data_IF_643459304207
#
_entry.id   IF_643459304207
#
_cell.length_a   1.000
_cell.length_b   1.000
_cell.length_c   1.000
_cell.angle_alpha   90.00
_cell.angle_beta   90.00
_cell.angle_gamma   90.00
#
_symmetry.space_group_name_H-M   'P 1'
#
loop_
_entity.id
_entity.type
_entity.pdbx_description
1 polymer ?
#
# COMPACT_ATOMS: atom_id res chain seq x y z
N UNK A 1 -8.06 -23.25 30.59
CA UNK A 1 -7.33 -22.09 31.69
C UNK A 1 -8.36 -21.05 31.11
N UNK A 2 -8.60 -20.19 32.36
CA UNK A 2 -9.06 -18.14 32.10
C UNK A 2 -8.17 -17.75 31.28
N UNK A 3 -7.96 -16.94 30.51
CA UNK A 3 -7.12 -16.46 30.03
C UNK A 3 -6.99 -15.39 30.85
N UNK A 4 -7.28 -14.55 31.91
CA UNK A 4 -7.75 -13.61 33.29
C UNK A 4 -7.52 -14.07 34.48
N UNK A 5 -7.73 -14.89 34.65
CA UNK A 5 -7.28 -15.78 36.35
C UNK A 5 -6.71 -16.66 36.61
N UNK A 6 -6.33 -17.45 35.48
CA UNK A 6 -5.85 -18.73 35.06
C UNK A 6 -6.32 -19.97 35.67
N UNK A 7 -7.19 -19.89 36.27
CA UNK A 7 -8.29 -20.78 36.41
C UNK A 7 -8.67 -22.07 35.46
N UNK A 8 -8.56 -23.30 36.45
CA UNK A 8 -9.63 -24.57 34.99
C UNK A 8 -10.44 -24.16 35.76
N UNK A 9 -11.57 -23.99 34.57
CA UNK A 9 -12.90 -24.05 34.40
C UNK A 9 -13.27 -25.47 33.22
N UNK A 10 -14.57 -26.26 34.14
CA UNK A 10 -15.51 -27.28 33.10
C UNK A 10 -16.02 -26.05 31.98
N UNK A 11 -16.07 -26.76 30.67
CA UNK A 11 -16.92 -26.49 30.07
C UNK A 11 -18.16 -27.73 29.63
N UNK A 12 -19.27 -27.06 29.13
CA UNK A 12 -20.67 -27.99 29.45
C UNK A 12 -20.48 -28.82 28.02
N UNK A 13 -20.54 -30.01 27.84
CA UNK A 13 -20.02 -30.86 26.87
C UNK A 13 -20.70 -30.20 25.54
N UNK A 14 -21.96 -30.14 25.72
CA UNK A 14 -22.35 -29.92 24.39
C UNK A 14 -21.80 -28.75 23.58
N UNK A 15 -21.05 -28.06 24.61
CA UNK A 15 -20.55 -26.53 23.90
C UNK A 15 -19.32 -27.21 23.22
N UNK A 16 -18.51 -28.05 23.73
CA UNK A 16 -17.72 -28.29 23.01
C UNK A 16 -17.93 -29.51 21.99
N UNK A 17 -18.95 -30.08 21.95
CA UNK A 17 -19.36 -31.31 20.73
C UNK A 17 -19.99 -30.23 19.85
N UNK A 18 -19.78 -29.04 19.97
CA UNK A 18 -20.15 -27.58 18.67
C UNK A 18 -19.08 -27.08 18.18
N UNK A 19 -17.87 -27.47 18.82
CA UNK A 19 -16.71 -26.93 18.56
C UNK A 19 -16.21 -25.74 19.23
N UNK A 20 -16.95 -25.16 20.43
CA UNK A 20 -16.69 -23.75 20.59
C UNK A 20 -16.23 -24.28 22.12
N UNK A 21 -15.09 -23.19 22.05
CA UNK A 21 -13.96 -23.06 23.51
C UNK A 21 -14.32 -22.11 24.04
N UNK A 22 -14.74 -22.06 25.93
CA UNK A 22 -14.55 -20.52 26.35
C UNK A 22 -13.06 -20.65 26.30
N UNK A 23 -13.09 -18.80 26.70
CA UNK A 23 -11.79 -17.99 26.62
C UNK A 23 -11.80 -18.24 28.34
N UNK A 24 -12.75 -18.15 28.85
CA UNK A 24 -13.05 -17.27 30.66
C UNK A 24 -13.80 -18.39 31.15
N UNK A 25 -13.48 -18.30 32.52
CA UNK A 25 -14.42 -18.66 33.27
C UNK A 25 -16.06 -18.45 33.26
N UNK A 26 -16.20 -16.86 33.31
CA UNK A 26 -17.24 -16.52 33.95
C UNK A 26 -17.37 -15.51 33.13
N UNK A 27 -18.46 -14.54 33.24
CA UNK A 27 -18.58 -13.15 32.06
C UNK A 27 -17.44 -12.19 32.94
N UNK A 28 -17.90 -12.45 34.25
CA UNK A 28 -16.68 -11.41 35.08
C UNK A 28 -15.29 -11.11 34.41
N UNK A 29 -14.50 -12.51 34.58
CA UNK A 29 -13.48 -12.67 33.95
C UNK A 29 -13.47 -12.37 32.39
N UNK A 30 -14.23 -12.27 32.08
CA UNK A 30 -14.45 -12.20 30.18
C UNK A 30 -14.26 -10.36 30.51
N UNK A 31 -15.47 -9.42 30.95
CA UNK A 31 -15.38 -8.11 30.93
C UNK A 31 -14.16 -7.75 31.79
N UNK A 32 -13.77 -8.10 32.39
CA UNK A 32 -12.29 -7.62 33.21
C UNK A 32 -10.98 -7.42 32.30
N UNK A 33 -11.24 -8.56 31.55
CA UNK A 33 -9.98 -8.63 30.33
C UNK A 33 -10.57 -7.37 29.48
N UNK A 34 -11.59 -7.81 28.77
CA UNK A 34 -12.22 -6.47 27.85
C UNK A 34 -11.93 -5.24 28.57
N UNK A 35 -11.80 -5.16 29.83
CA UNK A 35 -11.81 -3.42 30.17
C UNK A 35 -10.19 -2.76 30.56
N UNK A 36 -9.86 -4.12 30.74
CA UNK A 36 -8.20 -4.01 30.58
C UNK A 36 -7.40 -2.86 29.62
N UNK A 37 -7.88 -3.41 28.13
CA UNK A 37 -7.14 -2.61 27.63
C UNK A 37 -8.18 -2.08 26.73
N UNK A 38 -7.80 -0.28 26.96
CA UNK A 38 -8.15 0.68 26.46
C UNK A 38 -6.95 1.06 24.87
N UNK A 39 -7.18 -0.17 24.16
CA UNK A 39 -5.92 -0.33 23.37
C UNK A 39 -6.80 0.85 21.96
N UNK A 40 -6.13 2.22 22.69
CA UNK A 40 -6.18 2.91 21.85
C UNK A 40 -5.70 2.66 20.05
N UNK A 41 -6.65 2.40 19.55
CA UNK A 41 -6.46 1.41 17.84
C UNK A 41 -5.94 2.63 16.79
N UNK A 42 -4.60 2.94 17.08
CA UNK A 42 -4.15 3.41 16.04
C UNK A 42 -3.96 2.43 14.75
N UNK A 43 -4.94 3.22 14.34
CA UNK A 43 -5.00 3.33 12.98
C UNK A 43 -4.02 3.16 12.42
N UNK A 44 -3.12 2.75 12.08
CA UNK A 44 -1.68 3.25 11.48
C UNK A 44 -2.08 3.31 10.16
N UNK A 45 -2.25 4.58 9.85
CA UNK A 45 -2.96 5.23 8.67
C UNK A 45 -2.25 4.44 7.69
N UNK A 46 -2.69 3.38 6.54
CA UNK A 46 -2.34 2.82 5.38
C UNK A 46 -0.65 3.06 5.15
N UNK A 47 0.36 1.99 5.66
CA UNK A 47 1.48 2.24 5.83
C UNK A 47 2.26 2.99 4.65
N UNK A 48 2.47 4.37 4.64
CA UNK A 48 2.99 5.48 3.51
C UNK A 48 3.13 4.56 2.14
N UNK A 49 1.88 4.40 1.21
CA UNK A 49 1.94 3.19 0.30
C UNK A 49 2.94 3.73 -0.70
N UNK A 50 3.55 4.51 -0.36
CA UNK A 50 4.82 4.80 -1.45
C UNK A 50 6.02 4.77 -0.62
N UNK A 51 6.12 5.15 0.68
CA UNK A 51 7.21 4.86 1.57
C UNK A 51 7.56 6.68 1.89
N UNK A 52 8.51 6.99 2.51
CA UNK A 52 8.63 8.75 2.99
C UNK A 52 9.28 9.40 1.94
N UNK A 53 10.01 9.15 1.04
CA UNK A 53 10.49 9.62 0.51
C UNK A 53 9.98 10.22 -1.11
N UNK A 54 8.38 9.64 -0.97
CA UNK A 54 7.32 9.87 -2.22
C UNK A 54 7.04 11.14 -2.08
N UNK A 55 6.71 12.04 -1.52
CA UNK A 55 6.73 13.43 -1.77
C UNK A 55 7.71 14.44 -2.40
N UNK A 56 9.10 13.82 -1.55
CA UNK A 56 10.24 14.40 -2.16
C UNK A 56 10.60 13.67 -3.30
N UNK A 57 10.19 12.38 -4.33
CA UNK A 57 10.42 12.31 -5.30
C UNK A 57 9.49 12.25 -6.06
N UNK A 58 8.42 12.62 -6.26
CA UNK A 58 7.41 13.36 -7.19
C UNK A 58 7.72 14.66 -6.88
N UNK A 59 8.54 15.49 -6.74
CA UNK A 59 8.31 17.11 -7.04
C UNK A 59 9.46 17.40 -7.46
N UNK A 60 10.18 16.48 -7.43
CA UNK A 60 11.71 16.38 -8.16
C UNK A 60 11.41 15.88 -9.61
N UNK A 61 10.14 14.39 -10.02
CA UNK A 61 9.82 14.69 -10.81
C UNK A 61 8.92 16.04 -11.83
N UNK A 62 7.89 16.44 -11.01
CA UNK A 62 7.11 17.38 -11.83
C UNK A 62 8.61 18.62 -12.08
N UNK A 63 9.34 18.57 -11.43
CA UNK A 63 10.30 19.66 -11.41
C UNK A 63 11.15 19.34 -12.75
N UNK A 64 11.59 18.41 -13.15
CA UNK A 64 12.65 17.38 -14.20
C UNK A 64 11.40 17.60 -15.16
N UNK A 65 10.19 17.26 -15.40
CA UNK A 65 8.80 17.40 -16.25
C UNK A 65 8.59 18.73 -16.84
N UNK A 66 9.22 19.90 -16.01
CA UNK A 66 8.47 21.44 -16.32
C UNK A 66 7.43 21.57 -16.02
N UNK A 67 6.91 20.86 -15.03
CA UNK A 67 5.29 20.93 -14.35
C UNK A 67 4.62 20.66 -15.61
N UNK A 68 4.83 20.32 -16.38
CA UNK A 68 3.87 19.73 -17.84
C UNK A 68 3.63 18.02 -17.48
N UNK A 69 3.19 17.83 -18.45
CA UNK A 69 2.27 16.63 -18.59
C UNK A 69 2.99 16.35 -19.47
N UNK A 70 4.06 15.33 -19.25
CA UNK A 70 4.93 14.60 -20.27
C UNK A 70 4.29 13.98 -21.40
N UNK A 71 2.84 13.82 -21.43
CA UNK A 71 2.25 13.01 -22.42
C UNK A 71 1.49 13.87 -23.50
N UNK A 72 0.86 14.68 -23.15
CA UNK A 72 0.23 15.73 -23.77
C UNK A 72 0.81 17.78 -23.77
N UNK A 73 1.87 17.63 -22.75
CA UNK A 73 2.41 18.93 -22.61
C UNK A 73 1.70 20.39 -21.80
N UNK A 74 0.41 19.92 -21.39
CA UNK A 74 -0.14 20.57 -20.73
C UNK A 74 0.71 21.13 -19.61
N UNK A 75 0.44 22.34 -18.78
CA UNK A 75 1.23 22.94 -17.75
C UNK A 75 0.19 22.88 -16.81
N UNK A 76 0.66 22.98 -15.31
CA UNK A 76 0.05 22.86 -14.30
C UNK A 76 -0.92 24.35 -13.90
N UNK A 77 -0.25 25.30 -14.42
CA UNK A 77 -0.72 26.80 -14.46
C UNK A 77 -2.06 26.58 -15.23
N UNK A 78 -2.02 25.84 -16.55
CA UNK A 78 -3.50 25.77 -17.70
C UNK A 78 -3.91 24.67 -17.12
N UNK A 79 -4.29 23.79 -16.07
CA UNK A 79 -4.66 22.66 -15.73
C UNK A 79 -5.10 23.29 -13.87
N UNK A 80 -4.89 24.26 -13.60
CA UNK A 80 -5.46 24.55 -12.27
C UNK A 80 -4.66 23.51 -11.12
N UNK A 81 -3.80 22.91 -11.26
CA UNK A 81 -3.32 22.06 -10.25
C UNK A 81 -2.07 21.34 -10.64
N UNK A 82 -1.91 20.59 -9.70
CA UNK A 82 -0.63 20.06 -9.94
C UNK A 82 -0.66 18.43 -10.61
N UNK A 83 0.25 18.05 -11.37
CA UNK A 83 0.81 17.11 -12.05
C UNK A 83 0.50 15.62 -11.31
N UNK A 84 -0.23 15.02 -11.44
CA UNK A 84 -0.06 13.42 -11.11
C UNK A 84 1.32 12.49 -11.46
N UNK A 85 1.69 12.00 -10.90
CA UNK A 85 2.71 11.24 -10.69
C UNK A 85 2.58 9.98 -10.71
N UNK A 86 3.41 9.03 -11.81
CA UNK A 86 2.92 7.67 -11.76
C UNK A 86 4.26 7.03 -12.33
N UNK A 87 4.04 5.78 -11.53
CA UNK A 87 4.77 4.80 -11.75
C UNK A 87 5.40 3.97 -12.87
N UNK A 88 5.49 4.44 -13.77
CA UNK A 88 6.11 3.03 -15.52
C UNK A 88 6.17 1.85 -14.69
N UNK A 89 6.90 1.46 -14.17
CA UNK A 89 6.40 0.19 -13.83
C UNK A 89 6.18 0.27 -12.19
N UNK A 90 4.91 -0.96 -12.17
CA UNK A 90 4.02 -0.87 -10.94
C UNK A 90 4.93 -1.37 -9.84
N UNK A 91 4.60 0.10 -8.47
CA UNK A 91 5.21 0.21 -7.59
C UNK A 91 5.27 -1.32 -6.87
N UNK A 92 4.37 -1.92 -6.48
CA UNK A 92 3.97 -3.46 -6.10
C UNK A 92 4.96 -4.82 -6.48
N UNK A 93 5.89 -4.66 -7.73
CA UNK A 93 7.00 -5.09 -8.34
C UNK A 93 8.38 -5.02 -8.13
N UNK A 94 8.47 -3.83 -6.73
CA UNK A 94 9.95 -3.41 -6.33
C UNK A 94 9.54 -3.74 -4.82
N UNK A 95 11.05 -4.39 -3.78
CA UNK A 95 11.09 -4.43 -2.98
C UNK A 95 11.74 -3.87 -1.70
N UNK A 96 11.89 -2.35 -2.44
CA UNK A 96 12.14 -1.17 -1.41
C UNK A 96 11.24 0.31 -1.92
N UNK A 97 11.15 1.04 -1.28
CA UNK A 97 10.40 2.08 -1.68
C UNK A 97 11.31 3.07 -2.40
N UNK A 98 12.67 3.06 -1.80
CA UNK A 98 13.74 4.01 -3.00
C UNK A 98 13.93 3.48 -4.02
N UNK A 99 14.01 1.74 -4.39
CA UNK A 99 14.02 1.62 -6.03
C UNK A 99 12.55 2.09 -6.76
N UNK A 100 11.94 1.70 -6.06
CA UNK A 100 10.22 2.27 -7.25
C UNK A 100 10.67 3.42 -7.43
N UNK A 101 10.59 4.41 -6.46
CA UNK A 101 10.52 5.87 -6.33
C UNK A 101 12.12 6.66 -6.87
N UNK A 102 12.35 5.77 -7.42
CA UNK A 102 13.93 6.41 -8.63
C UNK A 102 12.74 7.45 -9.61
N UNK A 103 13.56 8.68 -10.07
CA UNK A 103 12.96 8.99 -11.32
C UNK A 103 12.22 8.79 -12.45
N UNK A 104 13.68 7.59 -12.69
CA UNK A 104 13.28 7.18 -14.32
C UNK A 104 12.39 6.28 -14.19
N UNK A 105 11.58 5.70 -12.65
CA UNK A 105 10.69 5.33 -13.02
C UNK A 105 9.25 6.16 -13.09
N UNK A 106 9.40 7.00 -12.99
CA UNK A 106 8.51 8.21 -12.60
C UNK A 106 8.01 9.13 -13.33
N UNK A 107 6.94 9.84 -13.62
CA UNK A 107 6.72 10.63 -14.93
C UNK A 107 4.85 11.32 -14.55
N UNK A 108 5.25 12.70 -14.59
CA UNK A 108 4.15 13.77 -14.70
C UNK A 108 2.78 13.21 -15.90
N UNK A 109 2.54 13.38 -14.98
CA UNK A 109 0.58 13.33 -16.18
C UNK A 109 0.11 13.89 -15.85
N UNK A 110 -1.32 14.64 -16.58
CA UNK A 110 -2.35 15.49 -16.04
C UNK A 110 -3.31 14.27 -15.94
N UNK A 111 -4.45 14.29 -14.90
CA UNK A 111 -5.35 13.38 -14.79
C UNK A 111 -6.09 12.36 -16.01
N UNK A 112 -6.05 13.36 -17.02
CA UNK A 112 -6.73 12.72 -18.31
C UNK A 112 -6.05 11.81 -18.95
N UNK A 113 -4.89 12.05 -19.14
CA UNK A 113 -3.73 11.15 -19.43
C UNK A 113 -3.63 9.93 -18.40
N UNK A 114 -3.33 10.47 -17.17
CA UNK A 114 -2.62 9.30 -15.82
C UNK A 114 -4.07 8.30 -15.98
N UNK A 115 -5.55 8.66 -16.29
CA UNK A 115 -6.30 8.00 -16.15
C UNK A 115 -6.65 6.75 -17.52
N UNK A 116 -5.93 7.33 -18.46
CA UNK A 116 -5.94 6.85 -19.65
C UNK A 116 -5.17 5.62 -19.52
N UNK A 117 -4.27 6.05 -18.90
CA UNK A 117 -2.99 4.72 -18.89
C UNK A 117 -2.77 3.96 -17.68
N UNK A 118 -3.72 4.44 -16.27
CA UNK A 118 -4.11 3.44 -15.68
C UNK A 118 -4.78 2.38 -16.24
N UNK A 119 -5.83 2.55 -16.87
CA UNK A 119 -6.70 1.50 -17.80
C UNK A 119 -6.61 0.89 -18.82
N UNK A 120 -4.95 1.32 -18.76
CA UNK A 120 -4.08 0.17 -19.85
C UNK A 120 -3.24 -0.67 -18.73
N UNK A 121 -3.23 -0.58 -17.30
CA UNK A 121 -2.58 -1.44 -16.24
C UNK A 121 -1.89 -2.57 -17.19
N UNK A 122 -1.82 -3.20 -18.29
CA UNK A 122 -0.56 -4.21 -18.67
C UNK A 122 0.07 -3.73 -19.88
N UNK A 123 0.30 -2.75 -20.15
CA UNK A 123 0.65 -1.91 -20.97
C UNK A 123 1.88 -1.11 -20.88
N UNK A 124 3.62 -1.41 -20.77
CA UNK A 124 4.51 -1.20 -19.75
C UNK A 124 5.05 -0.20 -21.18
N UNK A 125 4.87 1.12 -21.34
CA UNK A 125 5.00 1.98 -22.04
C UNK A 125 6.53 2.28 -22.54
N UNK A 126 7.48 1.63 -21.85
CA UNK A 126 8.58 1.12 -22.40
C UNK A 126 8.61 -0.23 -22.88
N UNK A 127 8.34 -1.13 -23.84
CA UNK A 127 8.24 -2.26 -23.94
C UNK A 127 9.85 -3.14 -23.85
N UNK A 128 10.03 -3.72 -23.74
CA UNK A 128 10.81 -4.74 -22.67
C UNK A 128 12.13 -4.66 -23.85
N UNK A 129 13.07 -4.29 -23.92
CA UNK A 129 13.98 -4.40 -24.35
C UNK A 129 14.96 -5.87 -24.12
N UNK A 130 14.58 -6.78 -25.04
CA UNK A 130 14.85 -8.07 -25.19
C UNK A 130 16.27 -7.59 -25.33
N UNK A 131 17.13 -7.46 -24.63
CA UNK A 131 18.49 -7.79 -24.95
C UNK A 131 18.73 -9.04 -25.43
N UNK A 132 19.00 -8.98 -26.71
CA UNK A 132 19.71 -10.47 -27.47
C UNK A 132 20.75 -11.15 -27.02
N UNK A 133 20.64 -11.95 -25.64
CA UNK A 133 21.74 -12.30 -25.27
C UNK A 133 22.72 -13.25 -26.53
N UNK A 134 23.69 -12.52 -26.77
CA UNK A 134 24.65 -12.79 -27.63
C UNK A 134 25.18 -14.42 -27.28
N UNK A 135 24.20 -15.30 -27.43
CA UNK A 135 25.18 -16.91 -28.00
C UNK A 135 26.43 -16.39 -28.92
N UNK A 136 27.09 -16.59 -28.29
CA UNK A 136 28.57 -16.56 -29.01
C UNK A 136 29.42 -17.58 -28.19
N UNK A 137 29.30 -18.87 -29.25
CA UNK A 137 30.04 -20.06 -29.04
C UNK A 137 30.88 -20.39 -28.14
#
# INVERSE_FOLDING_TARGET
>A
RCMQCDKRFAQPRWYIEKGMRSQFCSNECRTHWESEEDFELVLEGRPEYRGGNWKIQADKARARDGFCCASCGITEDALGRQMDVHHKIPYRLFDSPKEANQLSNLISLCPSCHKKIEGQADTPLFDRVKHRSQRSQ
#
